data_IF_085299577209
#
_entry.id   IF_085299577209
#
_cell.length_a   1.000
_cell.length_b   1.000
_cell.length_c   1.000
_cell.angle_alpha   90.00
_cell.angle_beta   90.00
_cell.angle_gamma   90.00
#
_symmetry.space_group_name_H-M   'P 1'
#
loop_
_entity.id
_entity.type
_entity.pdbx_description
1 polymer ?
#
# COMPACT_ATOMS: atom_id res chain seq x y z
N UNK A 1 30.26 -82.23 35.25
CA UNK A 1 30.66 -80.83 34.76
C UNK A 1 29.68 -80.59 33.49
N UNK A 2 28.94 -78.97 34.01
CA UNK A 2 27.78 -79.24 33.01
C UNK A 2 28.20 -77.77 32.73
N UNK A 3 28.52 -77.69 31.23
CA UNK A 3 28.82 -75.90 30.78
C UNK A 3 27.46 -75.31 30.29
N UNK A 4 27.26 -74.37 30.89
CA UNK A 4 26.30 -73.45 30.52
C UNK A 4 26.80 -72.36 29.41
N UNK A 5 26.12 -72.34 28.54
CA UNK A 5 26.30 -71.64 26.86
C UNK A 5 25.64 -70.33 27.23
N UNK A 6 25.81 -69.33 27.47
CA UNK A 6 25.11 -68.14 27.47
C UNK A 6 25.21 -67.54 26.10
N UNK A 7 24.20 -67.28 25.76
CA UNK A 7 23.42 -66.44 24.26
C UNK A 7 23.15 -65.28 24.81
N UNK A 8 24.55 -64.58 24.46
CA UNK A 8 24.01 -63.34 23.81
C UNK A 8 22.88 -62.81 23.13
N UNK A 9 21.51 -62.36 23.61
CA UNK A 9 21.21 -61.50 22.39
C UNK A 9 21.47 -60.11 22.39
N UNK A 10 21.91 -59.78 21.14
CA UNK A 10 22.06 -58.34 20.93
C UNK A 10 21.16 -57.66 20.40
N UNK A 11 20.21 -57.05 20.98
CA UNK A 11 18.91 -56.50 20.36
C UNK A 11 19.25 -54.79 19.48
N UNK A 12 19.46 -54.92 18.09
CA UNK A 12 20.10 -53.86 17.66
C UNK A 12 18.54 -52.91 17.49
N UNK A 13 18.18 -52.30 18.32
CA UNK A 13 17.59 -51.05 18.01
C UNK A 13 17.58 -50.23 17.12
N UNK A 14 17.33 -50.28 15.99
CA UNK A 14 16.50 -49.52 15.01
C UNK A 14 16.19 -47.94 15.28
N UNK A 15 17.21 -47.08 15.66
CA UNK A 15 16.22 -45.87 16.00
C UNK A 15 16.19 -45.49 14.23
N UNK A 16 14.93 -45.04 14.10
CA UNK A 16 14.20 -44.69 13.17
C UNK A 16 13.97 -43.30 12.79
N UNK A 17 15.39 -42.73 12.69
CA UNK A 17 15.24 -40.96 12.80
C UNK A 17 14.11 -40.64 11.85
N UNK A 18 12.97 -40.26 12.22
CA UNK A 18 12.20 -39.41 11.57
C UNK A 18 13.00 -38.04 11.50
N UNK A 19 13.64 -38.08 9.97
CA UNK A 19 14.07 -36.48 9.59
C UNK A 19 12.75 -36.08 9.05
N UNK A 20 12.15 -35.11 10.07
CA UNK A 20 11.37 -34.04 9.65
C UNK A 20 11.45 -33.87 8.08
N UNK A 21 10.76 -32.98 7.45
CA UNK A 21 10.74 -32.37 6.09
C UNK A 21 12.51 -31.50 6.28
N UNK A 22 13.16 -31.64 5.64
CA UNK A 22 14.08 -30.14 5.05
C UNK A 22 13.50 -29.11 4.92
N UNK A 23 13.61 -27.91 5.61
CA UNK A 23 13.31 -26.57 5.61
C UNK A 23 14.33 -25.93 4.14
N UNK A 24 13.65 -25.74 3.19
CA UNK A 24 14.81 -25.35 1.97
C UNK A 24 14.64 -24.09 1.73
N UNK A 25 13.94 -23.11 2.52
CA UNK A 25 13.89 -21.78 2.92
C UNK A 25 13.66 -21.35 4.53
N UNK A 26 14.44 -20.06 4.43
CA UNK A 26 14.34 -19.38 5.67
C UNK A 26 12.85 -18.21 5.91
N UNK A 27 12.37 -18.08 5.08
CA UNK A 27 11.57 -17.23 4.71
C UNK A 27 10.18 -17.89 3.45
N UNK A 28 9.23 -17.31 3.00
CA UNK A 28 8.50 -17.11 1.99
C UNK A 28 9.16 -16.44 0.73
N UNK A 29 9.12 -16.58 -0.23
CA UNK A 29 9.67 -16.06 -1.73
C UNK A 29 7.94 -15.12 -1.73
N UNK A 30 7.96 -13.21 -2.19
CA UNK A 30 7.14 -12.95 -2.14
C UNK A 30 7.61 -13.30 -3.95
N UNK A 31 5.92 -13.05 -4.70
CA UNK A 31 6.13 -13.80 -6.24
C UNK A 31 6.72 -12.69 -7.04
N UNK A 32 7.65 -12.69 -7.71
CA UNK A 32 8.56 -12.05 -8.25
C UNK A 32 7.95 -11.80 -9.56
N UNK A 33 6.44 -12.17 -10.16
CA UNK A 33 5.90 -11.66 -10.94
C UNK A 33 3.92 -11.33 -10.02
N UNK A 34 3.00 -10.12 -11.05
CA UNK A 34 1.67 -10.03 -10.48
C UNK A 34 1.28 -11.17 -10.54
N UNK A 35 0.15 -11.39 -9.17
CA UNK A 35 -0.60 -12.35 -8.07
C UNK A 35 -2.08 -11.61 -8.14
N UNK A 36 -2.45 -12.03 -8.76
CA UNK A 36 -4.19 -11.80 -8.61
C UNK A 36 -4.55 -11.82 -7.33
N UNK A 37 -5.46 -11.05 -6.70
CA UNK A 37 -6.01 -11.30 -5.36
C UNK A 37 -7.05 -11.86 -5.24
N UNK A 38 -7.34 -12.94 -5.59
CA UNK A 38 -8.66 -13.49 -5.52
C UNK A 38 -9.90 -13.19 -5.01
N UNK A 39 -9.66 -13.36 -3.65
CA UNK A 39 -10.01 -13.40 -2.02
C UNK A 39 -10.50 -11.75 -1.75
N UNK A 40 -10.03 -10.83 -2.55
CA UNK A 40 -10.68 -9.71 -2.17
C UNK A 40 -11.66 -9.07 -3.50
N UNK A 41 -11.20 -9.37 -4.91
CA UNK A 41 -11.52 -9.47 -5.90
C UNK A 41 -12.90 -9.37 -6.45
N UNK A 42 -13.75 -8.95 -7.12
CA UNK A 42 -15.27 -9.16 -7.58
C UNK A 42 -15.26 -9.25 -8.59
N UNK A 43 -16.81 -9.32 -9.44
CA UNK A 43 -16.55 -8.83 -10.87
C UNK A 43 -17.05 -7.36 -10.87
N UNK A 44 -16.97 -6.73 -10.02
CA UNK A 44 -16.67 -4.92 -10.22
C UNK A 44 -15.30 -4.68 -10.01
N UNK A 45 -15.20 -3.38 -10.57
CA UNK A 45 -13.76 -2.40 -10.05
C UNK A 45 -13.29 -2.62 -8.28
N UNK A 46 -12.45 -3.11 -7.94
CA UNK A 46 -11.44 -2.64 -7.28
C UNK A 46 -10.29 -2.85 -7.30
N UNK A 47 -9.95 -1.08 -6.57
CA UNK A 47 -8.87 -0.52 -6.52
C UNK A 47 -8.45 0.13 -5.78
N UNK A 48 -7.39 1.11 -6.30
CA UNK A 48 -7.07 2.05 -5.24
C UNK A 48 -6.57 1.81 -3.55
N UNK A 49 -5.76 0.67 -3.28
CA UNK A 49 -5.52 -0.06 -2.37
C UNK A 49 -4.59 0.83 -1.54
N UNK A 50 -4.56 0.96 -0.09
CA UNK A 50 -3.67 1.21 1.02
C UNK A 50 -3.60 -0.65 1.83
N UNK A 51 -2.28 -1.16 1.82
CA UNK A 51 -1.85 -1.52 2.74
C UNK A 51 -0.87 -1.17 3.98
N UNK A 52 -1.27 -1.72 4.95
CA UNK A 52 -0.70 -1.91 6.17
C UNK A 52 -0.55 -2.86 7.03
N UNK A 53 1.12 -3.31 7.31
CA UNK A 53 1.26 -4.92 7.40
C UNK A 53 1.79 -4.52 9.28
N UNK A 54 1.39 -5.33 10.18
CA UNK A 54 2.21 -5.49 11.47
C UNK A 54 2.94 -7.10 10.99
N UNK A 55 4.66 -7.06 10.52
CA UNK A 55 5.23 -7.99 10.66
C UNK A 55 5.63 -8.66 11.94
N UNK A 56 5.37 -7.91 13.36
CA UNK A 56 5.57 -9.32 14.41
C UNK A 56 4.48 -10.05 14.17
N UNK A 57 3.45 -9.79 13.85
CA UNK A 57 2.00 -10.92 13.93
C UNK A 57 2.03 -11.43 12.49
N UNK A 58 2.46 -11.57 11.72
CA UNK A 58 2.04 -11.18 10.35
C UNK A 58 0.85 -10.87 9.97
N UNK A 59 -0.12 -9.87 10.42
CA UNK A 59 -1.16 -9.53 10.17
C UNK A 59 -1.18 -8.28 9.07
N UNK A 60 -2.14 -8.08 8.57
CA UNK A 60 -1.96 -6.85 7.83
C UNK A 60 -3.82 -6.43 7.53
N UNK A 61 -3.31 -5.18 7.65
CA UNK A 61 -5.08 -4.03 6.99
C UNK A 61 -5.40 -3.73 5.22
N UNK A 62 -5.27 -4.43 4.58
CA UNK A 62 -5.61 -4.01 3.52
C UNK A 62 -7.21 -3.00 3.20
N UNK A 63 -6.87 -1.98 2.63
CA UNK A 63 -8.09 -1.07 2.25
C UNK A 63 -8.12 -0.93 1.24
N UNK A 64 -8.93 -0.59 0.46
CA UNK A 64 -8.98 -0.38 -0.91
C UNK A 64 -10.81 0.20 -1.48
N UNK A 65 -11.08 1.07 -2.96
CA UNK A 65 -12.14 1.30 -3.19
C UNK A 65 -12.55 0.39 -3.83
N UNK A 66 -14.32 0.14 -3.79
CA UNK A 66 -14.54 -0.76 -4.49
C UNK A 66 -16.06 0.10 -5.10
N UNK A 67 -17.05 -0.83 -6.14
CA UNK A 67 -18.12 -0.07 -6.80
C UNK A 67 -19.23 -1.27 -6.58
N UNK A 68 -18.53 -2.09 -6.21
CA UNK A 68 -19.55 -3.57 -5.61
C UNK A 68 -21.00 -3.35 -4.80
N UNK A 69 -20.58 -2.29 -3.84
CA UNK A 69 -21.60 -2.03 -2.77
C UNK A 69 -23.06 -1.55 -3.82
N UNK A 70 -22.62 -0.56 -5.00
CA UNK A 70 -23.54 0.17 -5.58
C UNK A 70 -23.86 -0.37 -6.90
N UNK A 71 -23.13 -1.46 -7.13
CA UNK A 71 -23.47 -2.33 -8.36
C UNK A 71 -22.91 -1.74 -10.11
N UNK A 72 -21.87 -1.20 -9.54
CA UNK A 72 -20.72 -0.50 -10.52
C UNK A 72 -21.18 0.76 -10.82
N UNK A 73 -21.88 1.88 -9.81
CA UNK A 73 -21.83 3.03 -9.97
C UNK A 73 -20.75 4.01 -8.96
N UNK A 74 -21.10 3.86 -7.53
CA UNK A 74 -20.01 4.47 -6.54
C UNK A 74 -19.45 4.18 -6.05
N UNK A 75 -18.33 4.18 -5.68
CA UNK A 75 -17.21 3.98 -5.20
C UNK A 75 -17.20 3.96 -3.54
N UNK A 76 -17.37 2.96 -2.56
CA UNK A 76 -16.92 2.70 -1.31
C UNK A 76 -15.56 2.30 -0.65
N UNK A 77 -15.15 2.78 0.24
CA UNK A 77 -13.85 1.97 1.24
C UNK A 77 -14.58 1.32 1.67
N UNK A 78 -13.54 -0.16 1.00
CA UNK A 78 -13.87 -1.78 2.11
C UNK A 78 -12.59 -2.11 2.57
N UNK A 79 -12.50 -2.90 4.04
CA UNK A 79 -12.00 -3.38 4.01
C UNK A 79 -11.17 -5.00 4.12
N UNK A 80 -10.08 -5.79 4.84
CA UNK A 80 -10.07 -6.97 4.52
C UNK A 80 -8.91 -6.58 5.93
N UNK A 81 -8.81 -7.87 6.44
CA UNK A 81 -8.03 -8.34 7.83
C UNK A 81 -7.11 -9.58 7.15
N UNK A 82 -5.85 -9.48 7.35
CA UNK A 82 -5.01 -10.47 6.55
C UNK A 82 -4.09 -11.14 7.75
N UNK A 83 -3.72 -12.24 7.06
CA UNK A 83 -2.51 -12.43 7.43
C UNK A 83 -0.99 -13.01 6.68
N UNK A 84 -0.54 -12.78 6.69
CA UNK A 84 0.89 -13.04 5.76
C UNK A 84 1.24 -14.63 6.30
N UNK A 85 1.26 -15.88 5.10
CA UNK A 85 1.65 -16.64 5.47
C UNK A 85 2.80 -17.80 4.13
N UNK A 86 3.68 -18.50 5.02
CA UNK A 86 4.49 -19.00 3.93
C UNK A 86 5.10 -20.26 4.04
N UNK A 87 4.99 -21.36 2.69
CA UNK A 87 5.81 -22.57 3.45
C UNK A 87 7.32 -22.19 3.41
N UNK A 88 8.04 -23.02 4.44
CA UNK A 88 9.66 -23.13 4.42
C UNK A 88 9.88 -24.05 3.79
N UNK A 89 9.33 -24.96 3.22
CA UNK A 89 9.56 -26.58 2.22
C UNK A 89 10.02 -25.87 0.65
N UNK A 90 8.60 -25.32 0.06
CA UNK A 90 8.37 -25.19 -1.13
C UNK A 90 8.82 -23.15 -1.19
N UNK A 91 8.65 -22.34 -0.33
CA UNK A 91 9.49 -21.06 -0.41
C UNK A 91 7.58 -20.31 -1.12
N UNK A 92 6.22 -21.69 -0.89
CA UNK A 92 5.07 -20.06 -0.83
C UNK A 92 4.85 -18.78 -0.27
N UNK A 93 4.75 -18.08 -0.54
CA UNK A 93 4.09 -16.77 -0.15
C UNK A 93 2.51 -16.54 -0.43
N UNK A 94 2.10 -16.11 0.81
CA UNK A 94 0.05 -16.15 0.48
C UNK A 94 0.02 -14.88 1.75
N UNK A 95 -1.22 -14.31 0.90
CA UNK A 95 -1.73 -13.46 1.47
C UNK A 95 -2.88 -13.62 1.78
N UNK A 96 -3.71 -14.52 3.10
CA UNK A 96 -4.49 -14.70 3.92
C UNK A 96 -6.00 -13.83 3.98
N UNK A 97 -6.52 -13.79 3.53
CA UNK A 97 -7.47 -12.52 4.22
C UNK A 97 -9.37 -12.81 4.58
N UNK A 98 -9.76 -12.37 5.35
CA UNK A 98 -10.87 -12.50 5.73
C UNK A 98 -11.68 -10.93 5.68
N UNK A 99 -12.92 -10.62 4.65
CA UNK A 99 -13.78 -9.56 5.09
C UNK A 99 -13.79 -9.12 6.47
N UNK A 100 -13.76 -7.64 6.52
CA UNK A 100 -13.94 -6.65 8.40
C UNK A 100 -14.37 -5.92 8.20
N UNK A 101 -15.42 -5.85 8.97
CA UNK A 101 -16.38 -4.40 9.32
C UNK A 101 -15.47 -3.52 9.65
N UNK A 102 -15.46 -2.03 9.26
CA UNK A 102 -14.62 -0.75 9.96
C UNK A 102 -15.20 0.01 9.90
N UNK A 103 -15.44 0.50 11.57
CA UNK A 103 -16.78 1.25 12.21
C UNK A 103 -16.34 2.95 11.02
N UNK A 104 -14.64 3.02 10.97
CA UNK A 104 -14.00 4.12 10.10
C UNK A 104 -14.74 4.49 8.48
N UNK A 105 -14.51 3.27 8.10
CA UNK A 105 -14.98 3.64 6.85
C UNK A 105 -16.53 3.32 6.94
N UNK A 106 -17.39 2.76 7.69
CA UNK A 106 -18.84 2.73 8.03
C UNK A 106 -19.14 4.21 7.98
N UNK A 107 -18.26 5.35 8.54
CA UNK A 107 -18.50 6.65 9.09
C UNK A 107 -18.41 7.47 7.66
N UNK A 108 -17.29 6.48 6.29
CA UNK A 108 -16.88 7.97 5.93
C UNK A 108 -17.46 7.72 4.79
N UNK A 109 -17.86 6.46 4.23
CA UNK A 109 -18.49 6.02 3.05
C UNK A 109 -19.96 6.57 2.79
N UNK A 110 -20.01 7.28 1.67
CA UNK A 110 -21.38 8.32 1.63
C UNK A 110 -22.14 7.71 0.15
N UNK A 111 -22.72 8.73 -0.44
CA UNK A 111 -23.20 8.61 -1.68
C UNK A 111 -22.26 9.09 -2.24
N UNK A 112 -21.28 9.21 -2.68
CA UNK A 112 -20.01 9.77 -3.43
C UNK A 112 -19.43 8.79 -3.62
N UNK A 113 -18.11 9.02 -4.72
CA UNK A 113 -17.09 7.92 -4.57
C UNK A 113 -16.00 8.75 -3.34
N UNK A 114 -15.48 7.02 -2.42
CA UNK A 114 -14.83 7.45 -1.78
C UNK A 114 -13.13 6.42 -2.16
N UNK A 115 -11.94 7.08 -2.34
CA UNK A 115 -11.03 6.65 -3.32
C UNK A 115 -9.72 6.71 -3.03
N UNK A 116 -8.56 6.04 -2.82
CA UNK A 116 -7.12 6.37 -2.81
C UNK A 116 -7.14 6.71 -1.25
N UNK A 117 -7.04 5.36 -0.55
CA UNK A 117 -7.44 5.43 0.93
C UNK A 117 -5.21 5.78 1.11
N UNK A 118 -5.06 6.52 2.13
CA UNK A 118 -3.71 6.51 3.02
C UNK A 118 -3.83 6.64 4.79
N UNK A 119 -2.96 5.97 5.44
CA UNK A 119 -2.96 5.55 6.71
C UNK A 119 -1.66 6.60 7.12
N UNK A 120 -1.76 7.41 8.06
CA UNK A 120 -0.29 8.50 8.43
C UNK A 120 0.81 7.18 8.81
N UNK A 121 0.25 6.45 10.08
CA UNK A 121 0.94 6.24 11.19
C UNK A 121 2.30 4.59 10.79
N UNK A 122 1.92 4.67 9.52
CA UNK A 122 3.09 3.58 8.55
C UNK A 122 4.31 4.43 8.00
N UNK A 123 4.51 5.63 8.38
CA UNK A 123 6.04 6.37 7.78
C UNK A 123 7.33 5.83 8.81
N UNK A 124 8.04 5.11 8.74
CA UNK A 124 9.09 4.46 9.41
C UNK A 124 10.21 6.20 10.14
N UNK A 125 9.88 6.98 9.99
CA UNK A 125 10.71 8.25 10.34
C UNK A 125 10.01 8.96 11.14
N UNK A 126 8.19 8.61 11.61
CA UNK A 126 7.61 9.18 12.89
C UNK A 126 8.44 9.05 13.74
N UNK A 127 9.42 10.44 14.57
CA UNK A 127 10.04 9.84 15.31
C UNK A 127 9.47 9.42 16.77
N UNK A 128 9.56 8.32 17.23
CA UNK A 128 8.13 8.33 18.43
C UNK A 128 8.55 8.72 19.82
N UNK A 129 9.67 9.39 19.63
CA UNK A 129 9.62 10.85 20.77
C UNK A 129 8.83 11.61 20.72
N UNK A 130 8.20 11.88 19.85
CA UNK A 130 7.23 13.22 19.99
C UNK A 130 5.75 12.63 19.73
N UNK A 131 5.14 10.97 19.17
CA UNK A 131 3.88 11.07 19.58
C UNK A 131 3.67 11.16 20.88
N UNK A 132 3.07 11.94 21.40
CA UNK A 132 2.08 11.86 22.90
C UNK A 132 1.24 11.08 22.44
N UNK A 133 1.15 10.11 23.67
CA UNK A 133 0.21 8.84 23.50
C UNK A 133 -1.38 9.62 23.51
N UNK A 134 -1.30 11.06 22.63
CA UNK A 134 -3.09 11.62 23.18
C UNK A 134 -2.96 12.09 21.21
N UNK A 135 -1.74 11.48 20.21
CA UNK A 135 -1.80 12.09 19.12
C UNK A 135 -2.70 11.24 18.17
N UNK A 136 -3.97 12.11 17.85
CA UNK A 136 -4.94 11.00 16.71
C UNK A 136 -4.56 11.17 15.32
N UNK A 137 -4.66 9.51 15.44
CA UNK A 137 -4.28 9.14 14.02
C UNK A 137 -5.22 9.70 13.14
N UNK A 138 -3.97 10.12 11.83
CA UNK A 138 -5.23 10.37 10.66
C UNK A 138 -5.05 9.32 9.70
N UNK A 139 -6.51 9.57 8.66
CA UNK A 139 -6.47 8.91 7.80
C UNK A 139 -7.11 10.08 6.51
N UNK A 140 -6.30 9.41 5.32
CA UNK A 140 -6.48 10.64 4.29
C UNK A 140 -7.67 9.29 3.05
N UNK A 141 -8.34 9.86 2.36
CA UNK A 141 -9.11 9.99 1.39
C UNK A 141 -9.25 10.70 0.53
N UNK A 142 -10.05 10.47 -1.14
CA UNK A 142 -10.22 11.46 -1.77
C UNK A 142 -11.60 11.25 -1.65
N UNK A 143 -13.04 12.05 -2.00
CA UNK A 143 -14.15 11.96 -2.26
C UNK A 143 -14.43 13.09 -3.55
N UNK A 144 -15.93 13.48 -3.72
CA UNK A 144 -16.08 14.13 -4.71
C UNK A 144 -17.53 14.11 -4.82
N UNK A 145 -17.70 15.34 -3.24
CA UNK A 145 -19.13 15.37 -2.80
C UNK A 145 -19.63 16.88 -3.50
N UNK A 146 -18.81 17.63 -4.46
CA UNK A 146 -19.13 18.86 -4.96
C UNK A 146 -19.26 18.20 -6.53
N UNK A 147 -18.64 17.43 -7.09
CA UNK A 147 -18.44 16.81 -8.54
C UNK A 147 -16.97 16.75 -8.86
N UNK A 148 -16.10 17.56 -7.98
CA UNK A 148 -14.90 17.30 -8.49
C UNK A 148 -14.23 16.51 -7.09
N UNK A 149 -13.19 15.60 -7.36
CA UNK A 149 -11.92 15.02 -6.44
C UNK A 149 -11.22 16.24 -5.22
N UNK A 150 -11.86 15.56 -4.44
CA UNK A 150 -10.97 16.22 -3.43
C UNK A 150 -10.31 15.69 -2.30
N UNK A 151 -9.55 16.03 -1.80
CA UNK A 151 -8.69 15.35 -0.41
C UNK A 151 -9.16 15.82 1.31
N UNK A 152 -9.38 14.10 1.42
CA UNK A 152 -10.59 14.47 2.64
C UNK A 152 -9.47 14.19 4.09
N UNK A 153 -9.57 14.59 5.04
CA UNK A 153 -8.86 14.15 6.78
C UNK A 153 -10.01 13.38 7.46
N UNK A 154 -9.91 12.21 7.91
CA UNK A 154 -10.46 12.22 9.13
C UNK A 154 -9.36 11.31 10.80
N UNK A 155 -9.35 12.06 11.29
CA UNK A 155 -9.13 11.35 12.72
C UNK A 155 -9.38 10.26 13.13
N UNK A 156 -8.87 9.53 13.43
CA UNK A 156 -9.38 8.20 14.08
C UNK A 156 -8.38 7.08 15.26
N UNK A 157 -9.05 6.34 16.50
CA UNK A 157 -7.92 5.88 17.13
C UNK A 157 -8.18 4.22 16.86
N UNK A 158 -6.99 3.40 16.79
CA UNK A 158 -7.28 2.08 16.76
C UNK A 158 -6.91 1.27 18.25
N UNK A 159 -7.86 0.97 18.49
CA UNK A 159 -7.76 -0.32 19.27
C UNK A 159 -9.21 -1.67 19.46
N UNK A 160 -8.22 -2.75 20.43
CA UNK A 160 -9.13 -3.78 19.88
C UNK A 160 -8.97 -4.23 18.43
N UNK A 161 -8.04 -4.08 17.57
CA UNK A 161 -8.37 -4.67 16.29
C UNK A 161 -9.12 -3.58 15.79
N UNK A 162 -9.99 -2.64 16.21
CA UNK A 162 -10.91 -1.70 15.07
C UNK A 162 -10.51 -0.30 14.88
N UNK A 163 -10.58 0.15 14.11
CA UNK A 163 -10.51 1.59 13.49
C UNK A 163 -11.84 2.12 13.94
N UNK A 164 -11.83 2.94 14.81
CA UNK A 164 -13.08 3.90 15.50
C UNK A 164 -12.88 5.55 14.93
N UNK A 165 -14.00 6.18 14.17
CA UNK A 165 -13.77 7.83 13.85
C UNK A 165 -13.59 8.49 14.76
N UNK A 166 -12.48 9.55 14.65
CA UNK A 166 -12.57 10.93 16.03
C UNK A 166 -13.07 11.99 15.06
N UNK A 167 -14.06 12.48 15.47
CA UNK A 167 -14.34 13.57 14.49
C UNK A 167 -15.43 13.42 13.39
N UNK A 168 -15.86 14.17 12.60
CA UNK A 168 -15.92 14.40 11.46
C UNK A 168 -15.02 14.51 10.43
N UNK A 169 -15.17 13.88 9.07
CA UNK A 169 -13.91 14.29 8.52
C UNK A 169 -13.90 15.68 7.74
N UNK A 170 -13.11 15.97 6.85
CA UNK A 170 -12.94 17.26 6.64
C UNK A 170 -11.93 17.43 5.76
N UNK A 171 -12.54 18.03 4.53
CA UNK A 171 -11.81 18.71 3.37
C UNK A 171 -10.23 19.39 3.49
N UNK A 172 -9.63 19.03 3.19
CA UNK A 172 -7.50 20.06 3.27
C UNK A 172 -7.87 20.43 2.36
N UNK A 173 -8.45 22.53 2.56
CA UNK A 173 -8.94 23.38 2.05
C UNK A 173 -7.35 23.85 1.69
N UNK A 174 -6.34 23.76 2.01
CA UNK A 174 -5.24 24.39 1.82
C UNK A 174 -4.21 23.96 0.69
N UNK A 175 -4.70 22.36 -0.24
CA UNK A 175 -4.75 21.42 -1.00
C UNK A 175 -5.69 21.40 -2.24
N UNK A 176 -7.10 21.73 -1.73
CA UNK A 176 -8.01 21.65 -2.64
C UNK A 176 -8.53 23.00 -3.52
N UNK A 177 -9.06 22.64 -4.59
CA UNK A 177 -9.38 23.72 -5.68
C UNK A 177 -10.60 24.02 -5.82
N UNK A 178 -10.62 24.34 -7.28
CA UNK A 178 -12.35 24.01 -8.27
C UNK A 178 -11.86 22.83 -8.86
N UNK A 179 -10.53 22.39 -8.77
CA UNK A 179 -10.36 21.24 -9.93
C UNK A 179 -9.73 19.87 -9.03
N UNK A 180 -9.64 18.74 -9.62
CA UNK A 180 -9.54 17.36 -9.06
C UNK A 180 -8.05 17.41 -8.16
N UNK A 181 -8.16 16.83 -6.93
CA UNK A 181 -7.46 17.11 -6.36
C UNK A 181 -7.44 15.01 -5.50
N UNK A 182 -6.23 14.52 -5.41
CA UNK A 182 -6.51 13.49 -4.95
C UNK A 182 -5.08 12.78 -4.40
N UNK A 183 -5.37 11.43 -3.77
CA UNK A 183 -4.02 10.27 -3.69
C UNK A 183 -2.94 11.52 -3.01
N UNK A 184 -3.04 11.35 -1.63
CA UNK A 184 -1.96 12.29 -1.11
C UNK A 184 -1.35 11.05 -0.31
N UNK A 185 0.34 11.54 -0.31
CA UNK A 185 1.18 10.62 0.21
C UNK A 185 1.68 11.84 1.07
N UNK A 186 2.69 11.18 2.39
CA UNK A 186 3.50 11.91 3.05
C UNK A 186 4.84 11.35 3.02
N UNK A 187 5.30 12.77 2.72
CA UNK A 187 7.04 12.14 2.67
C UNK A 187 7.96 13.02 4.20
N UNK A 188 8.27 12.31 4.62
CA UNK A 188 8.96 12.91 5.96
C UNK A 188 10.26 12.78 5.72
N UNK A 189 10.75 14.31 5.22
CA UNK A 189 12.45 14.22 5.04
C UNK A 189 13.11 14.48 5.82
N UNK A 190 14.24 14.42 5.65
CA UNK A 190 15.54 14.28 6.34
C UNK A 190 15.72 15.62 7.43
N UNK A 191 14.75 16.65 7.53
CA UNK A 191 14.52 17.43 8.71
C UNK A 191 13.64 17.02 9.05
N UNK A 192 13.52 17.40 10.98
CA UNK A 192 12.95 16.63 11.70
C UNK A 192 11.66 17.81 11.90
N UNK A 193 11.73 18.73 11.06
CA UNK A 193 10.60 19.57 11.55
C UNK A 193 9.82 19.76 10.06
N UNK A 194 9.67 19.61 9.09
CA UNK A 194 9.33 19.31 7.60
C UNK A 194 7.93 18.36 7.46
N UNK A 195 7.36 18.49 6.95
CA UNK A 195 6.48 17.49 6.07
C UNK A 195 6.15 18.17 4.82
N UNK A 196 6.25 16.90 3.71
CA UNK A 196 6.10 17.47 2.14
C UNK A 196 4.88 16.67 1.87
N UNK A 197 4.20 16.97 1.55
CA UNK A 197 2.73 16.28 1.00
C UNK A 197 2.75 15.85 -0.67
N UNK A 198 2.99 15.10 -1.11
CA UNK A 198 2.62 14.74 -2.74
C UNK A 198 1.39 14.48 -2.82
N UNK A 199 0.73 14.64 -3.87
CA UNK A 199 -0.47 14.57 -4.46
C UNK A 199 -0.75 14.82 -5.88
N UNK A 200 -2.06 14.39 -6.19
CA UNK A 200 -2.22 14.72 -7.60
C UNK A 200 -3.09 15.56 -8.19
N UNK A 201 -2.85 16.50 -8.86
CA UNK A 201 -4.26 17.24 -9.27
C UNK A 201 -4.09 18.14 -10.75
N UNK A 202 -4.93 18.54 -11.01
CA UNK A 202 -5.70 18.94 -13.15
C UNK A 202 -5.57 20.14 -13.07
N UNK A 203 -5.32 20.72 -11.99
CA UNK A 203 -5.29 22.33 -11.77
C UNK A 203 -4.58 22.94 -13.28
N UNK A 204 -3.93 22.37 -13.79
CA UNK A 204 -2.84 22.39 -15.04
C UNK A 204 -3.74 22.42 -16.33
N UNK A 205 -4.23 21.72 -16.46
CA UNK A 205 -5.21 20.78 -17.40
C UNK A 205 -4.87 19.20 -17.58
N UNK A 206 -3.97 19.16 -16.77
CA UNK A 206 -3.33 17.67 -16.75
C UNK A 206 -3.14 17.07 -15.79
N UNK A 207 -3.61 16.22 -14.99
CA UNK A 207 -3.33 15.15 -14.09
C UNK A 207 -1.19 15.33 -13.47
N UNK A 208 -1.36 16.28 -12.77
CA UNK A 208 0.46 16.26 -12.12
C UNK A 208 0.44 16.12 -10.45
N UNK A 209 1.62 15.27 -10.26
CA UNK A 209 2.02 15.30 -9.05
C UNK A 209 2.53 16.89 -8.37
N UNK A 210 2.15 17.50 -7.46
CA UNK A 210 2.16 18.02 -7.06
C UNK A 210 2.39 18.25 -5.64
N UNK A 211 3.30 19.36 -4.80
CA UNK A 211 3.83 18.97 -3.52
C UNK A 211 3.44 20.10 -2.66
N UNK A 212 3.18 20.10 -1.50
CA UNK A 212 3.49 21.23 -0.12
C UNK A 212 4.21 20.90 0.74
N UNK A 213 4.99 21.95 1.05
CA UNK A 213 5.55 21.72 2.29
C UNK A 213 5.11 22.60 3.53
N UNK A 214 4.96 22.19 4.60
CA UNK A 214 5.13 22.90 5.74
C UNK A 214 5.46 22.38 7.17
N UNK A 215 5.68 22.69 8.30
CA UNK A 215 6.38 22.31 9.69
C UNK A 215 5.38 21.18 10.05
N UNK A 216 6.06 20.35 10.62
CA UNK A 216 5.44 18.81 10.80
C UNK A 216 4.56 19.10 10.98
N UNK A 217 2.72 18.24 11.33
CA UNK A 217 1.67 18.29 11.79
C UNK A 217 0.75 19.89 11.18
N UNK A 218 1.74 20.75 10.56
CA UNK A 218 0.64 21.94 10.31
C UNK A 218 -0.14 21.31 9.18
N UNK A 219 0.41 20.91 8.03
CA UNK A 219 -0.55 20.87 6.98
C UNK A 219 -1.54 19.82 6.92
N UNK A 220 -2.52 19.56 8.36
CA UNK A 220 -3.45 18.22 8.34
C UNK A 220 -4.15 19.20 9.12
N UNK A 221 -4.17 20.37 9.83
CA UNK A 221 -4.94 21.66 10.08
C UNK A 221 -5.88 22.02 9.34
N UNK A 222 -6.96 22.28 9.87
CA UNK A 222 -8.33 23.32 8.29
C UNK A 222 -7.70 24.62 8.11
N UNK A 223 -6.52 25.25 9.18
CA UNK A 223 -6.14 26.56 9.37
C UNK A 223 -4.78 26.87 8.55
N UNK A 224 -4.40 25.88 8.40
CA UNK A 224 -2.90 25.99 7.54
C UNK A 224 -2.78 26.66 6.49
N UNK A 225 -1.80 27.50 6.08
CA UNK A 225 -1.58 27.71 4.50
C UNK A 225 -0.67 27.16 4.36
N UNK A 226 -1.01 26.03 2.96
CA UNK A 226 0.08 25.94 2.06
C UNK A 226 1.24 26.45 0.97
N UNK A 227 2.01 26.21 0.44
CA UNK A 227 2.53 26.91 -0.53
C UNK A 227 2.71 25.22 -1.46
N UNK A 228 1.78 25.09 -2.67
CA UNK A 228 1.27 23.80 -3.33
C UNK A 228 2.65 24.47 -4.63
N UNK A 229 3.28 23.79 -5.06
CA UNK A 229 4.69 23.37 -6.40
C UNK A 229 4.14 22.00 -7.10
N UNK A 230 3.71 22.52 -8.48
CA UNK A 230 3.90 21.60 -9.31
C UNK A 230 5.54 20.83 -9.27
N UNK A 231 5.27 19.35 -9.66
CA UNK A 231 6.95 18.98 -9.29
C UNK A 231 7.31 18.78 -11.25
N UNK A 232 8.27 19.66 -11.32
CA UNK A 232 8.55 19.61 -12.47
C UNK A 232 9.97 18.21 -12.83
N UNK A 233 10.30 17.50 -11.82
CA UNK A 233 10.59 16.23 -12.26
C UNK A 233 9.90 15.07 -12.59
N UNK A 234 9.04 14.93 -11.52
CA UNK A 234 7.87 13.75 -10.94
C UNK A 234 6.88 14.00 -12.65
N UNK A 235 6.56 14.96 -12.30
CA UNK A 235 4.68 15.60 -13.82
C UNK A 235 5.96 15.54 -15.44
N UNK A 236 4.86 15.13 -16.04
CA UNK A 236 5.21 15.37 -17.47
C UNK A 236 4.14 15.88 -18.12
N UNK A 237 4.22 15.54 -19.78
CA UNK A 237 2.82 16.09 -20.49
C UNK A 237 1.85 15.46 -20.42
N UNK A 238 1.69 14.57 -20.14
CA UNK A 238 0.88 13.28 -19.84
C UNK A 238 0.40 13.17 -18.75
N UNK A 239 -0.50 12.29 -18.56
CA UNK A 239 -1.31 12.08 -16.22
C UNK A 239 -0.49 11.33 -15.82
N UNK A 240 0.09 12.18 -15.11
CA UNK A 240 0.78 11.91 -13.78
C UNK A 240 0.45 11.73 -12.34
N UNK A 241 -0.70 10.44 -12.09
CA UNK A 241 -1.23 10.43 -10.65
C UNK A 241 -0.66 9.20 -9.67
N UNK A 242 -1.83 9.21 -8.55
CA UNK A 242 -1.45 8.44 -7.75
C UNK A 242 -0.21 8.47 -6.85
N UNK A 243 0.64 8.99 -6.34
CA UNK A 243 1.91 9.18 -5.89
C UNK A 243 1.90 8.73 -4.54
N UNK A 244 2.98 7.39 -4.35
CA UNK A 244 2.92 7.27 -3.46
C UNK A 244 4.01 6.26 -2.80
N UNK A 245 4.54 6.93 -1.60
CA UNK A 245 6.14 7.27 -1.45
C UNK A 245 6.23 6.16 0.22
N UNK A 246 7.53 5.29 0.05
CA UNK A 246 7.95 4.30 1.08
C UNK A 246 9.07 4.93 1.56
N UNK A 247 10.12 5.50 2.19
CA UNK A 247 11.15 5.50 2.46
C UNK A 247 12.04 6.78 1.05
N UNK A 248 12.41 6.73 0.94
CA UNK A 248 13.33 6.94 -0.52
C UNK A 248 12.66 6.67 -2.03
N UNK A 249 11.79 6.16 -1.87
CA UNK A 249 10.98 5.73 -3.37
C UNK A 249 9.56 6.30 -3.07
N UNK A 250 9.49 6.96 -4.42
CA UNK A 250 8.38 7.30 -4.57
C UNK A 250 8.01 5.81 -5.96
N UNK A 251 6.63 5.49 -6.17
CA UNK A 251 6.14 4.74 -7.06
C UNK A 251 4.54 5.76 -7.30
N UNK A 252 4.27 5.41 -8.64
CA UNK A 252 2.97 6.56 -9.13
C UNK A 252 2.60 5.96 -10.35
N UNK A 253 1.61 6.26 -11.21
CA UNK A 253 1.37 5.69 -12.09
C UNK A 253 1.00 7.08 -13.09
N UNK A 254 1.40 7.09 -14.36
CA UNK A 254 1.75 7.80 -15.61
C UNK A 254 1.55 6.90 -17.04
N UNK A 255 0.38 7.69 -17.71
CA UNK A 255 0.55 7.26 -19.50
C UNK A 255 1.49 7.90 -20.00
N UNK A 256 2.82 8.40 -19.51
CA UNK A 256 3.84 8.97 -20.61
C UNK A 256 4.28 8.48 -21.54
N UNK A 257 5.42 8.95 -22.17
CA UNK A 257 6.00 8.37 -23.58
C UNK A 257 7.04 7.35 -22.51
N UNK A 258 6.89 6.02 -23.75
CA UNK A 258 7.88 4.98 -22.97
C UNK A 258 7.45 3.69 -21.98
N UNK A 259 6.04 4.05 -21.82
CA UNK A 259 5.52 3.04 -21.37
C UNK A 259 4.82 1.63 -22.42
N UNK A 260 4.73 0.40 -21.63
CA UNK A 260 3.71 -0.33 -22.86
C UNK A 260 2.66 -0.66 -22.56
N UNK A 261 1.41 0.24 -22.16
CA UNK A 261 0.43 0.22 -22.66
C UNK A 261 -0.79 1.41 -22.41
N UNK A 262 -1.65 1.90 -21.51
CA UNK A 262 -2.23 2.81 -21.17
C UNK A 262 -1.66 3.29 -19.72
N UNK A 263 -1.88 3.46 -18.23
CA UNK A 263 -1.39 4.05 -17.70
C UNK A 263 -0.38 2.29 -16.97
N UNK A 264 0.92 3.00 -17.11
CA UNK A 264 1.58 2.29 -16.68
C UNK A 264 2.42 2.90 -15.47
N UNK A 265 3.29 1.90 -13.87
CA UNK A 265 3.62 2.16 -13.10
C UNK A 265 5.09 2.77 -13.10
N UNK A 266 5.63 3.81 -12.22
CA UNK A 266 6.75 4.41 -12.81
C UNK A 266 7.06 4.37 -11.29
N UNK A 267 8.32 4.73 -10.90
CA UNK A 267 9.79 5.06 -9.65
C UNK A 267 10.34 5.83 -10.03
N UNK A 268 10.04 7.01 -8.77
CA UNK A 268 11.85 8.03 -9.01
C UNK A 268 12.53 7.54 -7.31
N UNK A 269 13.95 7.65 -7.22
CA UNK A 269 14.28 7.75 -5.99
C UNK A 269 14.92 9.03 -5.13
N UNK A 270 14.68 9.38 -4.19
CA UNK A 270 14.82 10.39 -3.60
C UNK A 270 16.35 10.31 -2.70
N UNK A 271 17.28 11.50 -3.57
CA UNK A 271 19.13 11.44 -2.96
C UNK A 271 19.22 11.74 -1.60
N UNK A 272 18.00 12.37 -1.08
CA UNK A 272 18.30 13.54 -0.12
C UNK A 272 18.28 14.81 -0.03
N UNK A 273 18.50 15.27 -1.43
CA UNK A 273 17.93 16.85 -1.92
C UNK A 273 16.50 16.56 -2.98
N UNK A 274 16.67 15.71 -3.80
CA UNK A 274 15.79 15.85 -5.20
C UNK A 274 15.79 14.66 -5.46
N UNK A 275 14.26 14.04 -6.40
CA UNK A 275 14.24 13.48 -7.06
C UNK A 275 14.55 12.76 -8.47
N UNK A 276 14.58 11.64 -8.32
CA UNK A 276 15.32 11.22 -9.53
C UNK A 276 14.23 11.15 -10.95
N UNK A 277 14.86 11.53 -12.11
CA UNK A 277 13.80 11.49 -13.42
C UNK A 277 13.33 10.19 -13.02
N UNK A 278 11.60 9.70 -13.33
CA UNK A 278 11.10 8.71 -13.73
C UNK A 278 11.61 7.35 -14.12
N UNK A 279 11.42 6.21 -13.97
CA UNK A 279 11.87 4.95 -14.50
C UNK A 279 10.63 4.45 -14.51
N UNK A 280 10.83 4.20 -15.67
CA UNK A 280 9.28 2.85 -15.98
C UNK A 280 9.38 1.37 -14.89
N UNK A 281 8.86 0.64 -14.44
CA UNK A 281 8.75 -0.43 -13.81
C UNK A 281 9.05 -1.76 -14.72
N UNK A 282 8.83 -1.65 -15.73
CA UNK A 282 9.10 -2.53 -16.89
C UNK A 282 8.25 -3.51 -17.16
N UNK A 283 8.11 -4.32 -18.45
CA UNK A 283 7.13 -5.24 -18.46
C UNK A 283 6.84 -6.70 -17.68
N UNK A 284 7.96 -6.56 -16.64
CA UNK A 284 7.69 -7.53 -15.37
C UNK A 284 6.44 -7.45 -14.77
N UNK A 285 6.06 -6.07 -14.66
CA UNK A 285 5.18 -5.16 -13.35
C UNK A 285 3.61 -5.09 -14.67
N UNK A 286 4.36 -3.86 -15.74
CA UNK A 286 3.38 -2.84 -16.62
C UNK A 286 2.85 -4.27 -17.83
N UNK A 287 1.81 -3.72 -18.15
CA UNK A 287 1.76 -4.45 -19.83
C UNK A 287 1.13 -3.67 -20.36
N UNK A 288 -0.03 -4.13 -21.45
CA UNK A 288 -0.71 -3.01 -22.58
C UNK A 288 -1.54 -2.69 -22.09
N UNK A 289 -1.77 -2.95 -20.62
CA UNK A 289 -3.86 -2.72 -20.24
C UNK A 289 -2.87 -1.62 -19.06
N UNK A 290 -3.71 -1.44 -17.96
CA UNK A 290 -3.35 -0.10 -17.26
C UNK A 290 -3.19 -0.65 -15.60
N UNK A 291 -1.93 -0.22 -15.29
CA UNK A 291 -1.49 -0.27 -13.66
C UNK A 291 -1.88 0.86 -13.38
N UNK A 292 -2.70 0.75 -11.86
CA UNK A 292 -3.14 2.03 -11.66
C UNK A 292 -2.76 1.35 -9.45
N UNK A 293 -2.66 3.25 -9.39
CA UNK A 293 -2.24 2.74 -7.84
C UNK A 293 -1.31 2.06 -7.26
N UNK A 294 -0.02 2.03 -7.40
CA UNK A 294 0.53 1.17 -6.48
C UNK A 294 0.80 1.84 -5.04
N UNK A 295 1.04 0.77 -4.13
CA UNK A 295 1.32 1.32 -2.80
C UNK A 295 2.69 -0.15 -2.30
N UNK A 296 3.25 0.14 -1.95
CA UNK A 296 4.65 -0.76 -1.45
C UNK A 296 4.86 -0.69 0.10
N UNK A 297 5.31 -2.13 0.57
CA UNK A 297 5.71 -2.27 1.99
C UNK A 297 7.14 -2.32 2.36
N UNK A 298 8.05 -1.04 2.46
CA UNK A 298 9.68 -2.16 2.72
C UNK A 298 9.58 -3.39 3.70
N UNK A 299 10.20 -4.53 3.30
CA UNK A 299 10.44 -5.71 3.68
C UNK A 299 11.85 -6.12 4.19
N UNK A 300 13.03 -5.18 4.21
CA UNK A 300 14.40 -5.51 4.42
C UNK A 300 14.96 -5.57 5.64
N UNK A 301 13.81 -5.09 7.17
CA UNK A 301 14.01 -5.47 8.13
C UNK A 301 13.73 -7.02 8.43
N UNK A 302 12.82 -7.32 7.64
CA UNK A 302 12.01 -8.88 7.77
C UNK A 302 12.95 -9.86 7.24
N UNK A 303 14.06 -9.05 5.94
CA UNK A 303 14.76 -10.15 5.79
C UNK A 303 14.07 -11.02 4.54
N UNK A 304 13.43 -10.32 3.97
CA UNK A 304 12.86 -10.94 2.66
C UNK A 304 13.62 -9.83 1.64
N UNK A 305 13.99 -11.11 0.18
CA UNK A 305 14.36 -10.39 -1.02
C UNK A 305 14.15 -9.31 -1.67
N UNK A 306 12.96 -9.25 -1.73
CA UNK A 306 12.11 -8.60 -2.16
C UNK A 306 11.13 -7.48 -1.56
N UNK A 307 10.78 -5.92 -1.82
CA UNK A 307 9.48 -5.26 -0.92
C UNK A 307 8.40 -5.79 -1.75
N UNK A 308 7.23 -6.18 -1.00
CA UNK A 308 5.94 -6.39 -1.08
C UNK A 308 4.91 -5.37 -2.04
N UNK A 309 4.85 -5.20 -3.08
CA UNK A 309 4.05 -3.98 -3.94
C UNK A 309 2.33 -4.98 -4.02
N UNK A 310 1.04 -3.94 -3.91
CA UNK A 310 0.12 -3.94 -4.15
C UNK A 310 -0.54 -3.11 -5.12
N UNK A 311 -1.11 -3.24 -6.31
CA UNK A 311 -1.67 -2.37 -6.98
C UNK A 311 -2.75 -3.10 -8.28
N UNK A 312 -3.61 -1.73 -8.90
CA UNK A 312 -4.82 -2.21 -9.58
C UNK A 312 -4.28 -1.81 -10.70
N UNK A 313 -4.77 -3.51 -11.64
CA UNK A 313 -4.90 -3.28 -13.20
C UNK A 313 -5.94 -4.08 -14.04
N UNK A 314 -6.29 -3.87 -15.12
CA UNK A 314 -7.52 -3.73 -15.71
C UNK A 314 -7.23 -5.08 -16.96
N UNK A 315 -6.11 -5.99 -16.54
CA UNK A 315 -5.29 -6.74 -17.34
C UNK A 315 -6.19 -7.81 -17.54
N UNK A 316 -6.38 -9.02 -18.68
CA UNK A 316 -7.01 -10.32 -18.42
C UNK A 316 -6.57 -11.03 -17.31
N UNK A 317 -7.52 -12.13 -17.37
CA UNK A 317 -7.37 -12.68 -16.35
C UNK A 317 -8.08 -12.77 -14.84
N UNK A 318 -8.48 -11.56 -14.57
CA UNK A 318 -9.04 -11.15 -13.63
C UNK A 318 -10.58 -11.10 -13.80
N UNK A 319 -11.21 -10.92 -12.37
CA UNK A 319 -12.73 -11.08 -12.15
C UNK A 319 -13.88 -9.61 -12.47
N UNK A 320 -13.27 -8.66 -12.31
CA UNK A 320 -13.74 -7.15 -12.80
C UNK A 320 -12.98 -6.74 -14.14
N UNK A 321 -13.52 -5.30 -13.93
CA UNK A 321 -12.74 -4.24 -14.56
C UNK A 321 -11.23 -4.20 -14.07
N UNK A 322 -11.14 -3.06 -12.94
CA UNK A 322 -9.91 -3.25 -11.97
C UNK A 322 -10.12 -4.11 -11.21
N UNK A 323 -8.50 -5.39 -11.04
CA UNK A 323 -8.43 -5.85 -9.86
C UNK A 323 -7.17 -5.87 -9.38
N UNK A 324 -7.21 -5.93 -7.74
CA UNK A 324 -5.83 -6.24 -7.15
C UNK A 324 -5.04 -7.03 -7.20
N UNK A 325 -3.94 -6.94 -7.37
CA UNK A 325 -2.29 -7.66 -8.02
C UNK A 325 -2.00 -7.58 -6.66
N UNK A 326 -0.56 -8.92 -6.64
CA UNK A 326 0.28 -8.42 -5.46
C UNK A 326 1.70 -9.06 -6.16
N UNK A 327 2.51 -8.32 -5.78
CA UNK A 327 4.10 -8.83 -6.04
C UNK A 327 5.28 -8.78 -5.57
N UNK A 328 6.05 -9.35 -5.69
CA UNK A 328 7.91 -8.88 -5.07
C UNK A 328 8.64 -8.08 -5.55
N UNK A 329 8.98 -6.57 -5.57
CA UNK A 329 10.30 -5.89 -6.17
C UNK A 329 11.26 -5.64 -6.28
N UNK A 330 11.94 -5.13 -6.59
CA UNK A 330 13.64 -5.30 -6.38
C UNK A 330 13.87 -4.28 -5.56
N UNK A 331 14.52 -4.38 -4.39
CA UNK A 331 14.92 -3.07 -3.73
C UNK A 331 15.27 -2.18 -4.50
N UNK A 332 15.61 -0.81 -4.19
CA UNK A 332 15.98 0.12 -4.71
C UNK A 332 16.98 0.95 -3.81
N UNK A 333 17.88 1.22 -4.43
CA UNK A 333 19.10 2.41 -3.23
C UNK A 333 19.05 3.30 -3.93
#
# INVERSE_FOLDING_TARGET
MKTIASVFLIMMLVVSSCSGPRLNFDKGIIPPHPVSFPAVNSIFDDYNSDLKITWSEKNFTLIFSTNRNSFGNDFDLISYQGRIEFDLIDGDFKMAVSHSVNALLTALNSGNNELGPAFTHDYPHFNPYYIKEEDVKRFFYTSDPEGDLDIFCSGYQFGDGVFIPEGEPFPLTPLNTVDNEGYLSIHSGASANRETVYFMSDRAGSYDIYLAVSEEGKLISESASASVIRSSVLSSIADDKCPYINGNIMVFTSDRAGGFGGFDLWYSVFNGQVWSAPVNMGADINTEYDEYRPVFVSTREEGFLNDLMVFSSNRPGGYGGFDLYYVGIPRRE
#
